data_IF_467071900434
#
_entry.id   IF_467071900434
#
_cell.length_a   1.000
_cell.length_b   1.000
_cell.length_c   1.000
_cell.angle_alpha   90.00
_cell.angle_beta   90.00
_cell.angle_gamma   90.00
#
_symmetry.space_group_name_H-M   'P 1'
#
loop_
_entity.id
_entity.type
_entity.pdbx_description
1 polymer ?
#
# COMPACT_ATOMS: atom_id res chain seq x y z
N UNK A 1 26.43 7.35 -15.56
CA UNK A 1 25.58 7.28 -15.09
C UNK A 1 24.94 6.36 -14.11
N UNK A 2 24.21 5.61 -12.88
CA UNK A 2 24.25 4.66 -12.25
C UNK A 2 22.74 4.23 -13.18
N UNK A 3 22.34 2.88 -13.56
CA UNK A 3 21.56 2.54 -13.85
C UNK A 3 20.19 3.05 -12.74
N UNK A 4 19.21 3.38 -13.39
CA UNK A 4 17.68 3.81 -13.09
C UNK A 4 17.46 2.43 -11.58
N UNK A 5 17.50 0.95 -12.28
CA UNK A 5 17.62 -0.25 -10.99
C UNK A 5 18.20 -0.18 -9.87
N UNK A 6 19.31 0.32 -10.23
CA UNK A 6 20.60 0.25 -9.24
C UNK A 6 20.09 1.45 -8.18
N UNK A 7 19.36 2.32 -8.19
CA UNK A 7 18.65 3.85 -7.29
C UNK A 7 17.70 3.03 -7.03
N UNK A 8 16.50 2.14 -7.42
CA UNK A 8 15.28 1.23 -6.76
C UNK A 8 15.93 0.62 -6.03
N UNK A 9 16.85 -0.40 -6.29
CA UNK A 9 17.73 -1.34 -5.54
C UNK A 9 18.05 -1.02 -4.03
N UNK A 10 18.72 0.12 -3.89
CA UNK A 10 19.22 1.21 -2.83
C UNK A 10 18.26 1.63 -1.82
N UNK A 11 16.91 1.75 -2.49
CA UNK A 11 15.66 2.15 -1.59
C UNK A 11 15.66 1.16 -1.10
N UNK A 12 15.29 0.15 -1.78
CA UNK A 12 15.12 -1.71 -1.12
C UNK A 12 15.95 -1.96 -0.26
N UNK A 13 16.98 -2.05 -0.66
CA UNK A 13 18.28 -2.31 0.38
C UNK A 13 17.96 -1.14 2.08
N UNK A 14 17.36 0.27 1.70
CA UNK A 14 17.27 0.86 2.92
C UNK A 14 15.88 0.52 3.50
N UNK A 15 15.01 -0.28 3.02
CA UNK A 15 14.10 -0.56 3.72
C UNK A 15 14.27 -2.08 4.56
N UNK A 16 15.42 -3.09 3.78
CA UNK A 16 16.00 -4.19 4.02
C UNK A 16 16.67 -4.25 5.32
N UNK A 17 17.56 -2.80 5.83
CA UNK A 17 18.04 -2.53 6.76
C UNK A 17 17.18 -1.85 7.80
N UNK A 18 16.46 -1.22 7.53
CA UNK A 18 15.49 -0.91 8.60
C UNK A 18 14.54 -2.05 9.68
N UNK A 19 14.18 -3.16 8.29
CA UNK A 19 13.89 -4.21 8.80
C UNK A 19 15.07 -5.32 9.87
N UNK A 20 16.36 -5.06 9.66
CA UNK A 20 17.32 -5.76 10.34
C UNK A 20 17.58 -5.13 11.49
N UNK A 21 17.47 -3.48 11.41
CA UNK A 21 17.19 -2.72 13.09
C UNK A 21 16.38 -3.25 13.64
N UNK A 22 15.23 -3.83 13.59
CA UNK A 22 13.76 -4.21 14.16
C UNK A 22 14.11 -5.62 14.82
N UNK A 23 14.95 -5.98 14.28
CA UNK A 23 15.36 -7.86 14.55
C UNK A 23 14.14 -8.55 13.79
N UNK A 24 14.13 -8.11 12.55
CA UNK A 24 13.48 -8.70 11.12
C UNK A 24 14.24 -9.27 9.88
N UNK A 25 13.49 -10.40 9.43
CA UNK A 25 14.26 -10.76 8.29
C UNK A 25 14.61 -9.71 7.47
N UNK A 26 15.83 -9.34 7.09
CA UNK A 26 16.49 -8.33 6.42
C UNK A 26 15.83 -8.03 4.82
N UNK A 27 14.16 -8.09 4.68
CA UNK A 27 13.41 -8.10 3.01
C UNK A 27 12.93 -6.44 2.90
N UNK A 28 13.22 -5.84 2.23
CA UNK A 28 12.50 -4.65 1.78
C UNK A 28 11.95 -4.66 0.42
N UNK A 29 10.72 -3.93 0.25
CA UNK A 29 10.19 -3.60 -0.56
C UNK A 29 9.83 -2.44 -1.80
N UNK A 30 9.72 -1.94 -2.75
CA UNK A 30 9.64 -1.12 -3.55
C UNK A 30 8.25 -1.10 -4.55
N UNK A 31 7.27 -0.22 -4.51
CA UNK A 31 6.23 -0.49 -5.58
C UNK A 31 6.92 0.85 -6.48
N UNK A 32 7.61 0.76 -7.79
CA UNK A 32 7.73 1.97 -8.74
C UNK A 32 6.06 2.10 -9.92
N UNK A 33 5.78 3.20 -9.48
CA UNK A 33 4.88 3.55 -11.18
C UNK A 33 6.01 4.25 -11.94
N UNK A 34 5.90 3.94 -13.43
CA UNK A 34 6.73 4.01 -14.52
C UNK A 34 6.86 5.40 -14.54
N UNK A 35 5.34 6.45 -14.08
CA UNK A 35 5.89 7.77 -13.97
C UNK A 35 6.15 8.16 -12.87
N UNK A 36 5.51 7.75 -11.98
CA UNK A 36 5.56 8.69 -10.74
C UNK A 36 6.42 8.57 -9.61
N UNK A 37 7.57 7.25 -10.07
CA UNK A 37 8.55 7.03 -9.35
C UNK A 37 8.34 5.96 -8.12
N UNK A 38 8.90 5.66 -7.05
CA UNK A 38 8.49 4.97 -6.14
C UNK A 38 7.29 5.59 -5.26
N UNK A 39 5.83 4.64 -5.20
CA UNK A 39 4.59 5.13 -5.00
C UNK A 39 4.59 4.31 -3.61
N UNK A 40 5.25 3.39 -3.11
CA UNK A 40 5.20 2.69 -2.01
C UNK A 40 6.55 1.73 -1.91
N UNK A 41 6.82 1.52 -0.07
CA UNK A 41 7.44 0.70 0.56
C UNK A 41 7.12 -0.04 1.67
N UNK A 42 7.86 -1.15 1.87
CA UNK A 42 7.29 -2.44 2.65
C UNK A 42 8.76 -2.64 3.17
N UNK A 43 8.73 -3.76 4.54
CA UNK A 43 9.60 -4.19 4.92
C UNK A 43 9.19 -5.26 6.17
N UNK A 44 9.66 -6.51 6.05
CA UNK A 44 9.46 -7.30 6.77
C UNK A 44 8.82 -6.87 8.14
N UNK A 45 7.72 -7.62 8.74
CA UNK A 45 7.12 -7.26 10.07
C UNK A 45 6.38 -8.78 10.37
N UNK A 46 6.40 -9.53 10.52
CA UNK A 46 6.18 -11.03 10.65
C UNK A 46 6.28 -10.85 12.17
N UNK A 47 7.29 -10.96 12.71
CA UNK A 47 7.73 -10.50 14.33
C UNK A 47 7.07 -9.53 15.28
N UNK A 48 7.26 -8.12 14.52
CA UNK A 48 6.69 -6.98 15.28
C UNK A 48 4.57 -7.02 15.27
N UNK A 49 4.18 -7.60 13.96
CA UNK A 49 3.11 -7.88 13.95
C UNK A 49 2.44 -9.11 14.34
N UNK A 50 3.32 -9.73 14.83
CA UNK A 50 3.08 -11.50 15.50
C UNK A 50 1.98 -12.06 14.48
N UNK A 51 2.61 -11.62 12.90
CA UNK A 51 1.54 -12.13 11.83
C UNK A 51 2.34 -12.71 10.89
N UNK A 52 2.74 -13.92 10.65
CA UNK A 52 3.15 -14.75 9.65
C UNK A 52 3.05 -14.31 8.41
N UNK A 53 1.98 -13.62 7.58
CA UNK A 53 2.04 -12.98 6.45
C UNK A 53 2.54 -11.81 6.09
N UNK A 54 2.47 -11.03 7.23
CA UNK A 54 3.32 -9.72 6.78
C UNK A 54 4.94 -9.46 6.88
N UNK A 55 5.24 -10.21 5.43
CA UNK A 55 6.10 -9.84 4.54
C UNK A 55 5.98 -8.38 4.00
N UNK A 56 7.08 -7.99 3.82
CA UNK A 56 7.66 -6.49 2.92
C UNK A 56 6.64 -6.18 1.21
N UNK A 57 6.42 -7.50 0.71
CA UNK A 57 5.33 -7.29 -0.20
C UNK A 57 4.29 -7.11 0.27
N UNK A 58 3.39 -7.66 1.06
CA UNK A 58 2.44 -7.54 1.30
C UNK A 58 1.82 -6.43 2.39
N UNK A 59 2.94 -5.28 2.73
CA UNK A 59 3.32 -4.32 3.71
C UNK A 59 3.08 -3.17 2.65
N UNK A 60 4.23 -2.97 1.45
CA UNK A 60 4.06 -2.49 0.40
C UNK A 60 2.67 -2.32 -0.61
N UNK A 61 2.03 -3.22 -0.69
CA UNK A 61 0.80 -3.23 -0.97
C UNK A 61 -0.27 -2.66 -0.01
N UNK A 62 -0.26 -2.82 0.55
CA UNK A 62 -1.33 -2.56 2.38
C UNK A 62 -0.96 -0.83 2.37
N UNK A 63 0.34 -0.67 2.34
CA UNK A 63 0.56 1.37 2.08
C UNK A 63 0.19 1.56 1.31
N UNK A 64 0.47 1.25 -0.12
CA UNK A 64 -0.31 1.90 -1.49
C UNK A 64 -1.65 2.13 -1.55
N UNK A 65 -2.42 0.79 -0.91
CA UNK A 65 -3.99 0.91 -0.78
C UNK A 65 -4.21 1.79 0.38
N UNK A 66 -3.83 2.04 1.55
CA UNK A 66 -4.34 2.58 2.48
C UNK A 66 -3.69 4.63 2.43
N UNK A 67 -3.35 4.59 1.22
CA UNK A 67 -2.61 6.10 1.31
C UNK A 67 -3.35 6.63 -0.06
N UNK A 68 -4.03 5.98 -0.33
CA UNK A 68 -5.49 6.58 -1.35
C UNK A 68 -6.23 6.92 -0.32
N UNK A 69 -6.63 8.71 -0.25
CA UNK A 69 -8.22 8.43 0.11
C UNK A 69 -9.26 8.88 -1.23
N UNK A 70 -9.24 7.29 -1.00
CA UNK A 70 -11.07 7.23 -1.57
C UNK A 70 -11.61 8.50 -0.99
N UNK A 71 -11.87 9.97 -1.17
CA UNK A 71 -13.08 10.16 -1.29
C UNK A 71 -13.89 10.00 -1.66
N UNK A 72 -14.73 9.23 -1.01
CA UNK A 72 -16.60 9.03 -1.77
C UNK A 72 -16.48 10.73 -2.15
N UNK A 73 -17.68 10.32 -2.87
CA UNK A 73 -17.82 11.59 -3.22
C UNK A 73 -19.19 11.73 -1.96
N UNK A 74 -18.73 12.79 -1.03
CA UNK A 74 -20.03 13.42 0.24
C UNK A 74 -21.07 13.23 -0.68
N UNK A 75 -22.39 12.43 0.02
CA UNK A 75 -23.97 12.87 -0.28
C UNK A 75 -24.11 14.04 0.32
N UNK A 76 -25.03 14.53 -0.64
CA UNK A 76 -25.53 16.12 -0.40
C UNK A 76 -26.16 16.43 1.36
N UNK A 77 -26.23 15.65 2.34
CA UNK A 77 -26.01 15.09 3.56
C UNK A 77 -25.31 14.77 4.68
N UNK A 78 -24.01 15.63 4.50
CA UNK A 78 -22.77 15.25 5.47
C UNK A 78 -22.31 14.28 6.30
N UNK A 79 -22.79 13.32 6.21
CA UNK A 79 -22.41 11.64 6.76
C UNK A 79 -21.13 11.51 6.35
N UNK A 80 -20.32 11.23 7.27
CA UNK A 80 -18.91 10.67 7.14
C UNK A 80 -19.39 9.09 6.75
N UNK A 81 -19.12 8.42 5.77
CA UNK A 81 -19.04 6.93 5.83
C UNK A 81 -17.57 6.56 6.38
N UNK A 82 -17.67 5.73 7.57
CA UNK A 82 -15.88 5.56 7.78
C UNK A 82 -15.34 4.33 7.15
N UNK A 83 -14.41 4.39 6.61
CA UNK A 83 -13.57 3.52 5.27
C UNK A 83 -13.57 2.12 6.53
N UNK A 84 -14.32 1.39 5.96
CA UNK A 84 -14.50 -0.19 6.43
C UNK A 84 -15.90 -0.92 6.47
N UNK A 85 -16.69 -0.35 6.03
CA UNK A 85 -17.89 -0.79 5.63
C UNK A 85 -17.80 -2.22 4.28
N UNK A 86 -17.84 -3.27 4.60
CA UNK A 86 -18.09 -4.47 3.76
C UNK A 86 -19.04 -3.78 3.10
N UNK A 87 -18.86 -3.78 1.37
CA UNK A 87 -19.73 -3.70 0.31
C UNK A 87 -21.32 -4.82 -0.09
N UNK A 88 -21.54 -4.96 1.21
CA UNK A 88 -22.75 -6.13 1.39
C UNK A 88 -23.92 -5.27 1.22
N UNK A 89 -24.51 -5.15 0.59
CA UNK A 89 -26.35 -3.79 0.17
C UNK A 89 -25.76 -3.26 -1.15
N UNK A 90 -24.57 -3.24 -1.36
CA UNK A 90 -24.57 -2.31 -2.48
C UNK A 90 -24.65 -3.04 -4.14
N UNK A 91 -25.62 -2.43 -4.89
CA UNK A 91 -26.33 -3.19 -6.26
C UNK A 91 -25.01 -3.05 -6.94
N UNK A 92 -25.20 -4.41 -8.01
CA UNK A 92 -23.53 -4.45 -8.60
C UNK A 92 -23.09 -3.15 -9.40
N UNK A 93 -24.02 -2.13 -10.30
CA UNK A 93 -24.12 -1.59 -10.75
C UNK A 93 -23.12 0.02 -10.33
N UNK A 94 -23.40 0.12 -8.75
CA UNK A 94 -22.71 1.17 -7.79
C UNK A 94 -21.36 0.52 -7.70
N UNK A 95 -21.10 -0.37 -7.36
CA UNK A 95 -20.06 -1.27 -7.15
C UNK A 95 -19.19 -1.02 -8.43
N UNK A 96 -19.33 -0.75 -9.21
CA UNK A 96 -18.62 -0.47 -10.71
C UNK A 96 -18.86 0.58 -10.94
N UNK A 97 -19.35 1.74 -10.53
CA UNK A 97 -19.28 2.97 -10.57
C UNK A 97 -17.79 3.35 -9.56
N UNK A 98 -17.97 2.71 -8.34
CA UNK A 98 -16.76 2.57 -7.65
C UNK A 98 -15.32 2.76 -7.60
N UNK A 99 -15.31 1.15 -8.96
CA UNK A 99 -14.11 0.82 -9.12
C UNK A 99 -14.02 1.59 -10.18
N UNK A 100 -14.27 2.11 -11.36
CA UNK A 100 -14.21 2.83 -12.28
C UNK A 100 -13.76 4.64 -11.96
N UNK A 101 -14.12 4.25 -11.28
CA UNK A 101 -13.22 6.11 -10.22
C UNK A 101 -12.03 5.94 -10.08
N UNK A 102 -11.54 4.71 -9.61
CA UNK A 102 -10.34 4.44 -9.14
C UNK A 102 -9.48 3.63 -10.39
N UNK A 103 -9.62 4.02 -11.43
CA UNK A 103 -9.07 3.29 -12.29
C UNK A 103 -8.47 4.77 -13.20
#
# INVERSE_FOLDING_TARGET
>A
MASIHLTHMRSALSMAQHALNTNETPVGCILVHPVHGIVSTGQNATNETYNGTMHAEFIAINSLLSSSPCTLPKTQDGAEIPLGTSFKGLDLPERLKVLKQCS
#
